data_IF_582497539012
#
_entry.id   IF_582497539012
#
_cell.length_a   1.000
_cell.length_b   1.000
_cell.length_c   1.000
_cell.angle_alpha   90.00
_cell.angle_beta   90.00
_cell.angle_gamma   90.00
#
_symmetry.space_group_name_H-M   'P 1'
#
loop_
_entity.id
_entity.type
_entity.pdbx_description
1 polymer ?
#
# COMPACT_ATOMS: atom_id res chain seq x y z
N UNK A 1 -20.59 2.07 -15.27
CA UNK A 1 -21.93 0.90 -14.62
C UNK A 1 -21.88 0.00 -15.08
N UNK A 2 -21.34 -1.05 -15.08
CA UNK A 2 -22.22 -2.56 -15.44
C UNK A 2 -23.12 -3.10 -14.89
N UNK A 3 -24.50 -3.08 -15.73
CA UNK A 3 -25.24 -4.19 -15.14
C UNK A 3 -24.93 -5.69 -15.50
N UNK A 4 -24.98 -6.31 -14.02
CA UNK A 4 -23.93 -7.82 -13.92
C UNK A 4 -25.16 -8.40 -12.91
N UNK A 5 -25.35 -9.88 -13.00
CA UNK A 5 -26.47 -10.64 -12.42
C UNK A 5 -25.13 -10.96 -10.78
N UNK A 6 -24.96 -11.15 -10.29
CA UNK A 6 -24.17 -12.18 -9.15
C UNK A 6 -23.19 -12.87 -9.01
N UNK A 7 -23.78 -14.11 -10.43
CA UNK A 7 -22.52 -14.88 -10.54
C UNK A 7 -21.43 -14.53 -11.62
N UNK A 8 -21.34 -13.43 -12.42
CA UNK A 8 -21.13 -13.11 -12.96
C UNK A 8 -19.83 -12.42 -13.08
N UNK A 9 -19.20 -11.89 -11.94
CA UNK A 9 -18.29 -10.95 -11.56
C UNK A 9 -17.27 -11.13 -11.90
N UNK A 10 -16.48 -11.99 -12.18
CA UNK A 10 -15.41 -12.22 -13.04
C UNK A 10 -15.58 -12.53 -14.88
N UNK A 11 -16.98 -13.00 -15.11
CA UNK A 11 -16.95 -13.08 -16.88
C UNK A 11 -16.05 -12.00 -17.45
N UNK A 12 -15.24 -12.75 -18.41
CA UNK A 12 -14.37 -11.67 -18.92
C UNK A 12 -14.86 -10.79 -19.83
N UNK A 13 -16.43 -11.28 -20.40
CA UNK A 13 -17.36 -10.07 -20.86
C UNK A 13 -17.93 -9.03 -20.24
N UNK A 14 -17.90 -9.29 -18.99
CA UNK A 14 -18.09 -8.14 -17.64
C UNK A 14 -17.20 -7.66 -17.43
N UNK A 15 -15.71 -8.08 -17.52
CA UNK A 15 -14.35 -7.10 -17.13
C UNK A 15 -13.70 -6.68 -18.32
N UNK A 16 -12.92 -5.71 -17.83
CA UNK A 16 -11.89 -4.65 -19.37
C UNK A 16 -10.71 -5.14 -18.23
N UNK A 17 -9.52 -5.87 -18.30
CA UNK A 17 -8.47 -5.56 -18.35
C UNK A 17 -7.65 -4.14 -18.17
N UNK A 18 -7.70 -3.82 -16.45
CA UNK A 18 -7.02 -2.42 -15.59
C UNK A 18 -6.25 -2.66 -15.36
N UNK A 19 -5.17 -2.03 -15.33
CA UNK A 19 -4.25 -1.88 -14.55
C UNK A 19 -3.87 -1.47 -13.32
N UNK A 20 -4.83 -0.32 -12.90
CA UNK A 20 -5.13 0.57 -12.03
C UNK A 20 -6.79 0.81 -11.61
N UNK A 21 -7.49 -0.03 -10.68
CA UNK A 21 -9.08 0.19 -10.35
C UNK A 21 -8.64 1.44 -9.49
N UNK A 22 -10.24 1.96 -9.79
CA UNK A 22 -10.54 2.93 -9.12
C UNK A 22 -10.87 3.30 -7.73
N UNK A 23 -10.38 2.49 -7.02
CA UNK A 23 -10.35 2.16 -5.58
C UNK A 23 -9.46 3.23 -4.80
N UNK A 24 -8.66 4.06 -5.46
CA UNK A 24 -7.92 4.38 -4.63
C UNK A 24 -6.33 4.19 -4.34
N UNK A 25 -5.39 4.33 -3.72
CA UNK A 25 -4.02 3.54 -3.21
C UNK A 25 -3.91 3.97 -2.07
N UNK A 26 -3.16 2.97 -1.30
CA UNK A 26 -2.50 3.39 0.16
C UNK A 26 -1.25 3.15 0.25
N UNK A 27 -0.66 4.63 0.50
CA UNK A 27 1.15 4.43 1.02
C UNK A 27 1.61 3.83 2.14
N UNK A 28 2.35 3.01 1.88
CA UNK A 28 3.13 3.21 3.06
C UNK A 28 4.62 3.01 3.31
N UNK A 29 5.09 3.31 4.26
CA UNK A 29 7.09 2.99 4.73
C UNK A 29 7.00 1.80 5.70
N UNK A 30 7.29 0.95 5.49
CA UNK A 30 7.88 -0.13 6.65
C UNK A 30 9.54 -0.58 7.03
N UNK A 31 9.69 -1.55 7.53
CA UNK A 31 10.96 -1.73 7.71
C UNK A 31 11.46 -3.58 7.86
N UNK A 32 11.90 -4.43 8.03
CA UNK A 32 12.57 -5.95 8.83
C UNK A 32 13.46 -5.99 8.66
N UNK A 33 13.63 -7.08 9.58
CA UNK A 33 15.08 -7.33 9.77
C UNK A 33 14.78 -9.04 10.25
N UNK A 34 15.77 -9.41 10.16
CA UNK A 34 15.81 -11.03 10.71
C UNK A 34 15.19 -11.47 12.16
N UNK A 35 15.25 -10.81 13.09
CA UNK A 35 14.77 -10.76 14.43
C UNK A 35 13.27 -10.17 13.93
N UNK A 36 12.31 -9.45 13.17
CA UNK A 36 11.18 -9.14 13.32
C UNK A 36 10.90 -8.25 11.93
N UNK A 37 9.38 -8.19 12.12
CA UNK A 37 8.99 -6.74 10.87
C UNK A 37 8.87 -5.22 12.04
N UNK A 38 9.44 -4.01 11.99
CA UNK A 38 9.67 -2.94 12.12
C UNK A 38 7.97 -2.07 12.18
N UNK A 39 8.22 -1.16 12.01
CA UNK A 39 7.08 -0.52 12.56
C UNK A 39 6.15 0.25 10.69
N UNK A 40 5.20 -0.06 10.20
CA UNK A 40 4.72 0.50 9.47
C UNK A 40 3.63 1.80 9.58
N UNK A 41 4.52 2.64 8.59
CA UNK A 41 3.86 4.06 8.74
C UNK A 41 3.20 4.12 7.61
N UNK A 42 1.94 4.56 7.37
CA UNK A 42 0.81 5.73 6.69
C UNK A 42 1.12 6.97 6.07
N UNK A 43 0.78 7.16 4.47
CA UNK A 43 1.19 8.49 4.29
C UNK A 43 0.50 9.22 3.08
N UNK A 44 -0.46 10.02 3.22
CA UNK A 44 -1.83 10.11 2.08
C UNK A 44 -0.63 10.58 0.81
N UNK A 45 0.45 12.04 1.19
CA UNK A 45 0.99 12.44 0.01
C UNK A 45 2.29 11.97 -0.33
N UNK A 46 3.18 12.39 -1.28
CA UNK A 46 4.13 12.40 -1.35
C UNK A 46 5.38 12.55 -0.68
N UNK A 47 6.11 11.15 -0.34
CA UNK A 47 6.99 11.21 0.46
C UNK A 47 8.15 12.21 0.06
N UNK A 48 8.29 13.41 0.72
CA UNK A 48 9.39 13.95 0.79
C UNK A 48 10.87 13.42 1.36
N UNK A 49 11.85 14.11 0.82
CA UNK A 49 13.68 13.67 1.63
C UNK A 49 13.44 14.00 3.02
N UNK A 50 12.60 15.37 3.04
CA UNK A 50 12.20 15.55 5.18
C UNK A 50 11.94 14.29 5.82
N UNK A 51 10.36 14.05 5.42
CA UNK A 51 10.03 13.29 5.94
C UNK A 51 10.42 11.88 5.48
N UNK A 52 11.14 11.54 5.27
CA UNK A 52 12.10 10.12 4.69
C UNK A 52 12.83 10.42 6.36
N UNK A 53 13.35 11.10 5.97
CA UNK A 53 14.59 11.63 7.21
C UNK A 53 14.12 11.11 8.82
N UNK A 54 12.54 12.27 8.84
CA UNK A 54 12.53 11.11 10.01
C UNK A 54 11.98 10.17 10.67
N UNK A 55 10.98 9.75 9.42
CA UNK A 55 10.59 8.29 9.34
C UNK A 55 12.19 7.61 9.59
N UNK A 56 12.90 7.32 9.08
CA UNK A 56 13.95 6.99 9.67
C UNK A 56 14.62 7.45 11.07
N UNK A 57 14.63 8.29 11.57
CA UNK A 57 15.33 9.40 12.94
C UNK A 57 14.22 7.99 13.60
N UNK A 58 12.85 8.01 13.63
CA UNK A 58 12.30 7.59 14.50
C UNK A 58 11.87 6.09 14.48
N UNK A 59 12.11 5.75 13.73
CA UNK A 59 11.54 3.89 13.42
C UNK A 59 12.87 3.18 13.01
N UNK A 60 14.16 3.51 12.18
CA UNK A 60 14.77 2.58 12.15
C UNK A 60 15.53 1.98 13.31
N UNK A 61 15.54 2.46 14.24
CA UNK A 61 16.20 1.99 15.22
C UNK A 61 15.02 1.50 16.51
N UNK A 62 14.17 1.29 16.13
CA UNK A 62 13.71 0.63 16.65
C UNK A 62 12.83 -0.93 16.38
N UNK A 63 13.17 -0.81 14.81
CA UNK A 63 13.10 -1.79 14.28
C UNK A 63 14.49 -3.41 14.24
N UNK A 64 15.53 -2.80 15.45
CA UNK A 64 16.52 -3.77 15.60
C UNK A 64 15.96 -4.98 16.79
N UNK A 65 15.32 -4.51 17.66
CA UNK A 65 14.87 -5.71 18.65
C UNK A 65 14.54 -6.85 17.98
#
# INVERSE_FOLDING_TARGET
MLWRTPTEEFNPKCTFPTTKHGGGNVKVWGCFAWNGVGNLIFFDDNMTGEMYKEILAENLFQSRT
#
